data_IF_049340389077
#
_entry.id   IF_049340389077
#
_cell.length_a   1.000
_cell.length_b   1.000
_cell.length_c   1.000
_cell.angle_alpha   90.00
_cell.angle_beta   90.00
_cell.angle_gamma   90.00
#
_symmetry.space_group_name_H-M   'P 1'
#
loop_
_entity.id
_entity.type
_entity.pdbx_description
1 polymer ?
#
# COMPACT_ATOMS: atom_id res chain seq x y z
N UNK A 1 -17.08 -34.03 7.92
CA UNK A 1 -16.00 -33.05 8.36
C UNK A 1 -15.05 -33.77 7.10
N UNK A 2 -14.58 -33.00 6.04
CA UNK A 2 -14.16 -33.18 5.07
C UNK A 2 -12.60 -33.02 5.26
N UNK A 3 -11.96 -33.74 4.79
CA UNK A 3 -10.24 -34.26 4.13
C UNK A 3 -10.10 -33.49 3.30
N UNK A 4 -8.98 -32.95 2.87
CA UNK A 4 -7.87 -33.13 1.69
C UNK A 4 -7.45 -31.61 1.80
N UNK A 5 -5.74 -32.02 2.05
CA UNK A 5 -4.87 -33.20 0.79
C UNK A 5 -3.44 -32.36 1.23
N UNK A 6 -2.60 -32.63 1.30
CA UNK A 6 -1.42 -32.15 1.16
C UNK A 6 -0.86 -31.97 -0.10
N UNK A 7 -0.79 -30.52 -0.78
CA UNK A 7 0.15 -30.61 -1.75
C UNK A 7 0.38 -29.30 -1.70
N UNK A 8 1.88 -28.36 -1.10
CA UNK A 8 2.61 -27.72 -1.03
C UNK A 8 4.06 -27.37 -1.10
N UNK A 9 4.97 -28.73 -1.98
CA UNK A 9 5.77 -28.42 -1.72
C UNK A 9 5.99 -27.75 -3.64
N UNK A 10 7.12 -27.28 -3.73
CA UNK A 10 7.73 -26.85 -5.01
C UNK A 10 7.10 -25.54 -5.62
N UNK A 11 7.44 -24.24 -4.58
CA UNK A 11 7.51 -22.93 -5.82
C UNK A 11 8.89 -21.98 -4.80
N UNK A 12 10.14 -22.49 -5.60
CA UNK A 12 11.23 -21.70 -4.90
C UNK A 12 11.20 -20.30 -5.88
N UNK A 13 10.89 -19.08 -4.98
CA UNK A 13 11.43 -17.70 -5.34
C UNK A 13 10.73 -16.95 -4.11
N UNK A 14 11.56 -16.84 -3.54
CA UNK A 14 11.63 -15.63 -2.06
C UNK A 14 10.90 -14.27 -2.35
N UNK A 15 10.69 -14.39 -3.69
CA UNK A 15 10.15 -12.85 -4.28
C UNK A 15 8.50 -13.21 -4.14
N UNK A 16 7.31 -14.23 -3.76
CA UNK A 16 6.42 -14.04 -4.24
C UNK A 16 5.60 -14.51 -2.44
N UNK A 17 5.98 -13.86 -1.34
CA UNK A 17 5.51 -14.26 -0.47
C UNK A 17 5.10 -12.97 0.50
N UNK A 18 5.57 -11.87 -0.45
CA UNK A 18 5.28 -10.16 0.58
C UNK A 18 3.95 -10.10 -0.63
N UNK A 19 2.79 -9.23 0.05
CA UNK A 19 1.97 -8.83 -0.60
C UNK A 19 2.61 -7.38 -1.29
N UNK A 20 2.19 -7.12 -2.91
CA UNK A 20 2.57 -5.98 -2.98
C UNK A 20 2.14 -4.69 -2.72
N UNK A 21 0.76 -4.78 -1.88
CA UNK A 21 0.88 -3.94 -1.57
C UNK A 21 -0.02 -3.88 0.36
N UNK A 22 0.10 -3.00 1.40
CA UNK A 22 -0.69 -2.85 2.21
C UNK A 22 -1.20 -1.49 2.79
N UNK A 23 -2.49 -1.76 3.06
CA UNK A 23 -2.91 -0.31 3.78
C UNK A 23 -2.69 -0.13 5.40
N UNK A 24 -2.44 0.52 5.80
CA UNK A 24 -2.39 0.72 7.38
C UNK A 24 -3.21 1.65 7.66
N UNK A 25 -3.85 1.36 9.08
CA UNK A 25 -4.65 2.72 9.33
C UNK A 25 -3.90 3.13 10.91
N UNK A 26 -3.44 4.03 10.84
CA UNK A 26 -2.63 4.87 12.19
C UNK A 26 -3.94 5.34 13.06
N UNK A 27 -4.23 5.44 14.44
CA UNK A 27 -5.13 5.88 15.26
C UNK A 27 -4.09 6.68 15.98
N UNK A 28 -4.38 8.04 16.21
CA UNK A 28 -3.13 9.52 16.54
C UNK A 28 -4.25 9.95 17.54
N UNK A 29 -4.18 9.23 19.24
CA UNK A 29 -4.56 9.86 20.36
C UNK A 29 -6.17 9.19 20.26
N UNK A 30 -5.74 8.23 20.55
CA UNK A 30 -7.08 6.83 20.64
C UNK A 30 -8.01 6.44 19.66
N UNK A 31 -8.97 7.16 18.87
CA UNK A 31 -9.78 7.49 17.63
C UNK A 31 -10.10 8.78 16.84
N UNK A 32 -9.71 9.93 17.64
CA UNK A 32 -9.66 11.05 17.30
C UNK A 32 -9.09 11.59 16.19
N UNK A 33 -8.05 10.99 15.21
CA UNK A 33 -7.58 10.74 14.10
C UNK A 33 -6.70 9.99 13.38
N UNK A 34 -7.12 9.28 12.26
CA UNK A 34 -7.08 8.19 11.59
C UNK A 34 -6.01 8.93 10.49
N UNK A 35 -5.16 8.24 10.65
CA UNK A 35 -4.37 8.24 9.37
C UNK A 35 -4.26 7.02 8.74
N UNK A 36 -4.37 6.97 7.31
CA UNK A 36 -4.05 6.04 6.30
C UNK A 36 -2.90 6.12 5.35
N UNK A 37 -2.30 5.16 5.68
CA UNK A 37 -0.69 4.69 4.76
C UNK A 37 -1.07 3.78 3.78
N UNK A 38 -1.34 3.86 2.51
CA UNK A 38 -1.45 2.57 1.27
C UNK A 38 0.00 2.73 0.89
N UNK A 39 0.67 1.48 0.96
CA UNK A 39 2.22 1.59 0.47
C UNK A 39 1.86 0.03 -0.70
N UNK A 40 3.03 0.61 -1.22
CA UNK A 40 3.66 -0.21 -2.17
C UNK A 40 4.89 -1.27 -2.26
N UNK A 41 4.90 -1.97 -2.51
CA UNK A 41 6.34 -2.83 -2.31
C UNK A 41 6.28 -3.16 -3.89
N UNK A 42 7.94 -3.16 -4.02
CA UNK A 42 8.64 -3.88 -4.65
C UNK A 42 9.83 -4.62 -4.56
N UNK A 43 10.04 -6.35 -4.56
CA UNK A 43 11.03 -6.61 -4.03
C UNK A 43 11.48 -6.79 -2.60
N UNK A 44 10.17 -6.15 -1.72
CA UNK A 44 9.89 -6.14 -0.34
C UNK A 44 10.52 -4.69 0.00
N UNK A 45 10.66 -4.15 -0.78
CA UNK A 45 11.21 -2.71 -0.19
C UNK A 45 10.01 -2.19 -0.58
N UNK A 46 9.56 -0.93 0.19
CA UNK A 46 8.83 0.02 0.14
C UNK A 46 9.02 1.12 -0.97
N UNK A 47 8.58 1.41 -2.40
CA UNK A 47 8.87 2.27 -3.11
C UNK A 47 7.97 3.21 -3.30
N UNK A 48 6.42 3.37 -3.04
CA UNK A 48 5.61 4.42 -3.10
C UNK A 48 4.40 4.04 -2.16
N UNK A 49 4.26 5.56 -1.66
CA UNK A 49 3.09 5.70 -0.10
C UNK A 49 2.22 6.38 -0.43
N UNK A 50 0.95 5.83 -0.65
CA UNK A 50 -0.24 7.74 -0.15
C UNK A 50 -0.15 7.57 1.24
N UNK A 51 -0.41 8.85 1.61
CA UNK A 51 -0.51 9.62 3.13
C UNK A 51 -1.59 10.09 2.89
N UNK A 52 -2.36 9.98 3.70
CA UNK A 52 -3.77 10.59 3.80
C UNK A 52 -3.74 12.02 4.87
N UNK A 53 -2.69 11.87 5.52
CA UNK A 53 -2.65 13.31 6.21
C UNK A 53 -2.10 14.46 5.33
N UNK A 54 -1.27 13.95 3.91
CA UNK A 54 -0.66 14.81 3.21
C UNK A 54 -1.64 14.89 1.49
N UNK A 55 -2.37 14.12 2.19
CA UNK A 55 -3.08 13.96 0.58
C UNK A 55 -2.36 13.71 -0.26
N UNK A 56 -1.57 13.15 -0.21
CA UNK A 56 -0.41 12.32 -1.95
C UNK A 56 0.37 11.10 -1.55
N UNK A 57 0.43 11.05 -2.84
CA UNK A 57 1.52 9.92 -2.98
C UNK A 57 2.80 10.62 -2.67
N UNK A 58 3.68 9.78 -1.64
CA UNK A 58 5.03 10.00 -1.41
C UNK A 58 6.30 8.91 -1.85
N UNK A 59 6.98 9.09 -2.54
CA UNK A 59 7.94 8.03 -3.24
C UNK A 59 8.97 7.70 -2.02
N UNK A 60 9.12 6.33 -1.51
CA UNK A 60 10.25 6.39 -0.21
C UNK A 60 11.68 6.00 -1.18
N UNK A 61 12.27 5.71 -2.59
CA UNK A 61 12.59 5.33 -3.40
C UNK A 61 12.95 6.00 -4.44
N UNK A 62 14.05 5.96 -5.02
CA UNK A 62 14.28 6.79 -6.41
C UNK A 62 13.32 6.10 -7.42
N UNK A 63 13.17 5.05 -7.23
CA UNK A 63 12.31 4.01 -8.45
C UNK A 63 10.91 4.65 -8.33
N UNK A 64 10.44 5.42 -7.22
CA UNK A 64 8.65 5.71 -6.44
C UNK A 64 8.93 6.62 -7.39
N UNK A 65 10.12 7.63 -7.29
CA UNK A 65 9.63 9.45 -7.84
C UNK A 65 9.03 9.50 -8.81
N UNK A 66 9.02 8.84 -10.19
CA UNK A 66 8.54 9.54 -11.30
C UNK A 66 7.12 8.64 -11.33
N UNK A 67 7.04 7.30 -9.92
CA UNK A 67 5.54 6.60 -10.04
C UNK A 67 4.73 8.04 -9.18
N UNK A 68 5.23 8.28 -8.18
CA UNK A 68 4.67 9.70 -7.30
C UNK A 68 3.84 10.64 -8.16
N UNK A 69 5.00 11.39 -8.98
CA UNK A 69 4.65 12.48 -9.71
C UNK A 69 3.44 11.83 -10.53
N UNK A 70 3.32 11.09 -11.26
CA UNK A 70 2.37 10.40 -12.19
C UNK A 70 1.54 10.71 -11.78
N UNK A 71 1.21 9.91 -10.63
CA UNK A 71 0.25 9.90 -9.82
C UNK A 71 -0.06 11.10 -8.90
N UNK A 72 0.16 11.70 -8.34
CA UNK A 72 0.06 13.10 -7.77
C UNK A 72 -0.43 14.48 -9.23
N UNK A 73 0.33 14.08 -10.44
CA UNK A 73 -0.14 14.90 -11.05
C UNK A 73 -1.79 14.52 -12.03
N UNK A 74 -2.10 13.05 -11.36
CA UNK A 74 -3.64 13.00 -12.15
C UNK A 74 -5.00 12.82 -10.86
N UNK A 75 -5.19 13.59 -11.22
CA UNK A 75 -6.62 14.41 -10.20
C UNK A 75 -7.57 13.04 -9.95
N UNK A 76 -7.73 12.71 -10.72
CA UNK A 76 -9.10 11.14 -10.70
C UNK A 76 -8.27 10.45 -9.37
N UNK A 77 -6.91 9.89 -9.80
CA UNK A 77 -6.81 9.10 -8.58
C UNK A 77 -6.51 9.75 -7.53
N UNK A 78 -5.90 10.78 -7.44
CA UNK A 78 -5.67 11.86 -5.97
C UNK A 78 -7.06 11.61 -5.35
N UNK A 79 -8.05 12.03 -6.17
CA UNK A 79 -9.42 12.72 -5.64
C UNK A 79 -9.88 11.46 -5.03
N UNK A 80 -9.71 10.05 -5.60
CA UNK A 80 -10.45 8.81 -5.51
C UNK A 80 -9.99 7.98 -3.82
N UNK A 81 -8.39 8.69 -4.02
CA UNK A 81 -7.91 8.34 -2.66
C UNK A 81 -8.02 9.02 -1.58
N UNK A 82 -8.32 10.53 -2.13
CA UNK A 82 -9.02 10.89 -0.81
C UNK A 82 -10.22 10.76 -0.03
N UNK A 83 -11.16 10.31 -1.04
CA UNK A 83 -12.12 10.50 -1.01
C UNK A 83 -12.36 8.79 -0.07
N UNK A 84 -11.86 7.95 -0.78
CA UNK A 84 -12.42 6.31 0.00
C UNK A 84 -11.65 6.15 1.46
N UNK A 85 -11.65 7.30 2.15
CA UNK A 85 -11.14 7.35 3.83
C UNK A 85 -12.23 7.57 4.43
N UNK A 86 -12.74 6.74 5.10
CA UNK A 86 -13.99 6.46 6.20
C UNK A 86 -14.00 7.91 6.64
N UNK A 87 -14.97 8.54 7.27
CA UNK A 87 -15.27 9.73 7.67
C UNK A 87 -14.67 9.70 9.55
#
# INVERSE_FOLDING_TARGET
>A
GWRGGALRRLLPSSFLLSPPWKSECLFLNGTQRVRLLDRAFYDRQEFLRFDSDLGKFVAVTALGEATADKCNGDKQIIQYRKVSLPP
#
